data_IF_729994820585
#
_entry.id   IF_729994820585
#
_cell.length_a   1.000
_cell.length_b   1.000
_cell.length_c   1.000
_cell.angle_alpha   90.00
_cell.angle_beta   90.00
_cell.angle_gamma   90.00
#
_symmetry.space_group_name_H-M   'P 1'
#
loop_
_entity.id
_entity.type
_entity.pdbx_description
1 polymer ?
#
# COMPACT_ATOMS: atom_id res chain seq x y z
N UNK A 1 -5.32 14.58 42.40
CA UNK A 1 -4.02 15.33 41.38
C UNK A 1 -4.10 14.15 40.08
N UNK A 2 -4.49 14.33 39.24
CA UNK A 2 -4.15 13.45 37.69
C UNK A 2 -3.11 13.81 37.20
N UNK A 3 -2.81 12.25 37.22
CA UNK A 3 -0.89 12.70 36.08
C UNK A 3 -1.22 11.83 34.85
N UNK A 4 -1.43 11.91 33.96
CA UNK A 4 -1.34 11.84 32.12
C UNK A 4 -1.21 10.13 32.22
N UNK A 5 -2.02 10.39 30.99
CA UNK A 5 -1.80 9.02 30.17
C UNK A 5 -2.01 9.79 28.69
N UNK A 6 -2.27 9.43 27.54
CA UNK A 6 -1.02 8.88 26.81
C UNK A 6 -0.38 9.94 25.47
N UNK A 7 0.70 10.29 25.09
CA UNK A 7 1.10 10.89 24.05
C UNK A 7 1.24 10.06 23.09
N UNK A 8 0.78 8.61 22.74
CA UNK A 8 1.37 7.75 21.32
C UNK A 8 0.45 8.17 20.37
N UNK A 9 -1.51 8.47 21.30
CA UNK A 9 -2.14 8.11 20.36
C UNK A 9 -1.79 9.64 19.34
N UNK A 10 -1.81 10.56 19.28
CA UNK A 10 -1.22 12.00 18.88
C UNK A 10 -0.42 11.77 17.84
N UNK A 11 0.81 11.52 18.41
CA UNK A 11 2.04 11.21 16.92
C UNK A 11 1.15 10.09 16.07
N UNK A 12 0.49 9.15 16.39
CA UNK A 12 0.24 7.91 15.48
C UNK A 12 -0.94 8.74 14.53
N UNK A 13 -1.56 9.64 15.07
CA UNK A 13 -2.63 10.60 13.98
C UNK A 13 -1.99 11.06 12.87
N UNK A 14 -1.29 12.31 13.46
CA UNK A 14 -0.71 13.24 12.99
C UNK A 14 -0.16 12.41 11.40
N UNK A 15 0.88 11.24 11.77
CA UNK A 15 1.48 11.02 10.54
C UNK A 15 0.67 10.60 9.60
N UNK A 16 -0.19 9.35 9.86
CA UNK A 16 -1.44 8.70 9.78
C UNK A 16 -2.22 9.43 8.81
N UNK A 17 -2.32 10.38 8.61
CA UNK A 17 -3.47 10.84 7.23
C UNK A 17 -3.07 10.77 6.24
N UNK A 18 -1.53 11.10 5.82
CA UNK A 18 -0.81 10.70 4.79
C UNK A 18 -0.83 9.00 4.54
N UNK A 19 -0.63 8.63 5.41
CA UNK A 19 -0.64 6.79 5.35
C UNK A 19 -1.46 6.13 4.72
N UNK A 20 -2.58 7.00 5.41
CA UNK A 20 -3.79 6.63 4.54
C UNK A 20 -3.88 6.47 2.91
N UNK A 21 -3.75 7.88 2.51
CA UNK A 21 -4.43 8.16 0.58
C UNK A 21 -2.83 7.60 0.37
N UNK A 22 -1.65 7.28 0.70
CA UNK A 22 0.09 6.95 0.44
C UNK A 22 -0.58 5.37 -0.01
N UNK A 23 -1.56 4.53 1.46
CA UNK A 23 -1.74 3.08 1.13
C UNK A 23 -3.01 3.19 0.08
N UNK A 24 -3.66 3.80 -0.11
CA UNK A 24 -4.92 4.33 -1.16
C UNK A 24 -4.46 3.84 -2.40
N UNK A 25 -3.46 4.82 -2.73
CA UNK A 25 -2.63 4.82 -4.46
C UNK A 25 -2.24 3.19 -4.51
N UNK A 26 -1.85 2.63 -3.60
CA UNK A 26 -1.13 1.37 -3.61
C UNK A 26 -2.32 0.29 -3.83
N UNK A 27 -3.12 0.42 -3.01
CA UNK A 27 -4.60 -0.50 -3.47
C UNK A 27 -5.45 -0.52 -4.19
N UNK A 28 -5.72 0.71 -4.76
CA UNK A 28 -6.05 1.10 -6.36
C UNK A 28 -5.81 0.86 -7.64
N UNK A 29 -4.26 0.86 -7.20
CA UNK A 29 -3.19 0.59 -8.27
C UNK A 29 -3.05 -1.48 -8.14
N UNK A 30 -3.13 -2.04 -7.25
CA UNK A 30 -3.02 -3.23 -7.14
C UNK A 30 -4.44 -3.87 -7.57
N UNK A 31 -6.01 -2.93 -7.30
CA UNK A 31 -6.93 -3.48 -8.08
C UNK A 31 -7.22 -3.77 -9.17
N UNK A 32 -6.59 -2.50 -10.11
CA UNK A 32 -6.40 -2.34 -11.39
C UNK A 32 -5.74 -2.95 -11.82
N UNK A 33 -4.44 -3.63 -11.69
CA UNK A 33 -3.78 -3.92 -12.28
C UNK A 33 -3.42 -5.54 -12.18
N UNK A 34 -4.02 -5.87 -10.95
CA UNK A 34 -4.15 -7.43 -10.54
C UNK A 34 -5.45 -8.55 -10.25
N UNK A 35 -6.15 -7.41 -9.86
CA UNK A 35 -7.52 -7.66 -9.38
C UNK A 35 -8.69 -7.40 -10.71
N UNK A 36 -8.54 -6.28 -11.23
CA UNK A 36 -10.11 -5.90 -12.38
C UNK A 36 -10.44 -7.06 -12.82
N UNK A 37 -9.39 -7.71 -13.48
CA UNK A 37 -9.60 -8.69 -14.76
C UNK A 37 -10.55 -9.87 -14.20
N UNK A 38 -10.02 -10.39 -12.81
CA UNK A 38 -10.49 -11.46 -12.60
C UNK A 38 -10.48 -11.47 -10.93
N UNK A 39 -11.97 -10.60 -9.98
CA UNK A 39 -11.88 -10.12 -9.22
C UNK A 39 -12.14 -11.22 -8.12
N UNK A 40 -12.79 -12.43 -8.69
CA UNK A 40 -12.47 -14.06 -7.73
C UNK A 40 -11.61 -14.61 -8.01
N UNK A 41 -10.41 -14.51 -8.40
CA UNK A 41 -9.81 -15.41 -8.89
C UNK A 41 -8.56 -16.32 -7.26
N UNK A 42 -9.31 -17.30 -7.45
CA UNK A 42 -8.10 -18.06 -6.88
C UNK A 42 -6.80 -17.76 -6.85
N UNK A 43 -6.18 -17.84 -8.33
CA UNK A 43 -4.65 -17.92 -8.07
C UNK A 43 -4.37 -16.28 -7.73
N UNK A 44 -5.31 -14.83 -8.10
CA UNK A 44 -4.63 -13.98 -7.72
C UNK A 44 -4.91 -13.97 -6.32
N UNK A 45 -5.82 -14.40 -5.58
CA UNK A 45 -6.00 -14.45 -3.92
C UNK A 45 -4.98 -14.97 -3.63
N UNK A 46 -4.48 -16.28 -3.67
CA UNK A 46 -3.24 -17.20 -3.55
C UNK A 46 -2.04 -16.36 -3.42
N UNK A 47 -1.57 -15.49 -4.86
CA UNK A 47 -0.55 -14.62 -4.99
C UNK A 47 -0.74 -13.21 -3.72
N UNK A 48 -1.44 -12.55 -3.83
CA UNK A 48 -1.95 -11.54 -2.87
C UNK A 48 -1.12 -12.28 -1.25
N UNK A 49 -1.74 -13.34 -1.03
CA UNK A 49 -1.58 -13.64 0.47
C UNK A 49 -0.05 -14.19 0.51
N UNK A 50 0.20 -15.28 -0.25
CA UNK A 50 1.83 -15.82 -0.75
C UNK A 50 2.83 -15.28 -0.68
N UNK A 51 2.43 -14.22 -1.69
CA UNK A 51 3.44 -12.95 -2.13
C UNK A 51 4.29 -11.58 -1.47
N UNK A 52 2.69 -11.32 -1.06
CA UNK A 52 2.43 -10.06 0.07
C UNK A 52 2.43 -10.31 1.34
N UNK A 53 1.16 -10.35 1.41
CA UNK A 53 0.61 -10.95 3.13
C UNK A 53 1.25 -11.48 4.08
N UNK A 54 1.81 -13.04 3.19
CA UNK A 54 2.35 -13.54 4.50
C UNK A 54 3.72 -13.06 5.74
N UNK A 55 4.58 -12.16 4.48
CA UNK A 55 5.89 -11.76 5.16
C UNK A 55 5.55 -10.75 6.13
N UNK A 56 4.10 -10.08 6.25
CA UNK A 56 4.18 -8.90 7.27
C UNK A 56 5.32 -7.82 7.07
N UNK A 57 5.87 -7.62 8.47
CA UNK A 57 6.98 -6.35 8.23
C UNK A 57 8.39 -7.03 8.53
N UNK A 58 8.59 -8.21 8.02
CA UNK A 58 10.12 -8.92 7.79
C UNK A 58 10.70 -8.66 6.63
N UNK A 59 9.95 -8.67 5.53
CA UNK A 59 10.74 -8.44 4.38
C UNK A 59 10.38 -6.44 3.63
N UNK A 60 11.59 -6.31 3.25
CA UNK A 60 11.26 -5.04 2.78
C UNK A 60 10.19 -4.69 1.73
N UNK A 61 9.23 -3.84 1.95
CA UNK A 61 7.70 -3.23 1.30
C UNK A 61 8.05 -3.00 -0.18
N UNK A 62 9.26 -2.72 -0.47
CA UNK A 62 9.41 -2.01 -2.31
C UNK A 62 9.42 -3.38 -2.82
N UNK A 63 10.38 -4.05 -2.24
CA UNK A 63 10.79 -5.46 -2.40
C UNK A 63 9.18 -6.20 -2.74
N UNK A 64 8.16 -6.59 -2.04
CA UNK A 64 7.35 -7.48 -2.01
C UNK A 64 6.51 -6.58 -2.99
N UNK A 65 6.30 -5.50 -2.80
CA UNK A 65 5.10 -4.79 -4.07
C UNK A 65 6.17 -5.18 -5.65
N UNK A 66 6.89 -4.76 -5.82
CA UNK A 66 7.40 -5.72 -6.92
C UNK A 66 7.19 -6.62 -7.68
N UNK A 67 7.63 -7.91 -6.62
CA UNK A 67 7.52 -9.23 -6.63
C UNK A 67 5.73 -9.35 -6.77
N UNK A 68 4.95 -8.77 -6.31
CA UNK A 68 3.79 -9.00 -6.12
C UNK A 68 3.10 -8.37 -7.13
N UNK A 69 3.35 -7.44 -7.60
CA UNK A 69 1.83 -6.29 -8.57
C UNK A 69 3.14 -5.85 -9.78
N UNK A 70 4.36 -6.10 -9.67
CA UNK A 70 5.75 -5.66 -11.06
C UNK A 70 6.38 -4.04 -10.01
N UNK A 71 7.26 -3.47 -11.48
CA UNK A 71 7.91 -2.67 -11.35
C UNK A 71 7.24 -0.77 -11.16
N UNK A 72 5.78 -1.55 -12.40
CA UNK A 72 4.92 -0.54 -12.49
C UNK A 72 4.22 0.19 -11.02
N UNK A 73 4.47 -0.12 -9.83
CA UNK A 73 3.67 0.29 -8.81
C UNK A 73 4.37 0.97 -7.79
N UNK A 74 5.52 0.93 -8.07
CA UNK A 74 7.05 2.07 -7.57
C UNK A 74 7.43 2.93 -8.37
N UNK A 75 7.41 4.35 -7.79
CA UNK A 75 8.60 5.26 -8.16
C UNK A 75 9.62 5.09 -7.50
N UNK A 76 11.05 4.89 -8.03
CA UNK A 76 11.59 5.33 -6.97
C UNK A 76 12.49 6.41 -7.02
N UNK A 77 12.34 7.78 -6.25
CA UNK A 77 13.31 8.34 -5.67
C UNK A 77 13.84 8.86 -4.65
N UNK A 78 14.99 8.97 -4.99
CA UNK A 78 16.46 9.44 -3.83
C UNK A 78 16.36 8.95 -2.84
N UNK A 79 15.91 7.83 -2.03
CA UNK A 79 15.84 6.92 -1.17
C UNK A 79 14.55 6.83 -0.51
N UNK A 80 13.45 7.43 -1.30
CA UNK A 80 11.98 6.97 -1.10
C UNK A 80 11.66 6.37 -1.96
N UNK A 81 10.07 5.81 -1.58
CA UNK A 81 9.22 5.11 -2.19
C UNK A 81 8.22 6.05 -2.57
N UNK A 82 7.65 6.16 -3.74
CA UNK A 82 6.36 7.03 -4.08
C UNK A 82 5.56 5.62 -5.04
N UNK A 83 4.41 5.60 -4.78
CA UNK A 83 3.38 5.24 -5.25
C UNK A 83 3.09 5.52 -6.65
N UNK A 84 2.28 4.82 -7.65
CA UNK A 84 2.17 5.42 -9.11
C UNK A 84 0.96 5.92 -8.59
N UNK A 85 0.69 6.90 -9.09
CA UNK A 85 -0.68 7.86 -8.63
C UNK A 85 -1.61 7.95 -10.07
N UNK A 86 -1.23 7.56 -11.27
CA UNK A 86 -2.18 7.61 -12.15
C UNK A 86 -3.35 6.57 -12.27
N UNK A 87 -3.43 5.44 -11.45
CA UNK A 87 -4.24 4.46 -11.53
C UNK A 87 -5.65 5.55 -10.14
N UNK A 88 -4.89 5.97 -9.30
CA UNK A 88 -5.63 7.00 -8.43
C UNK A 88 -6.37 8.10 -9.04
N UNK A 89 -5.46 8.73 -9.83
CA UNK A 89 -6.49 9.96 -10.79
C UNK A 89 -7.38 9.50 -11.53
N UNK A 90 -7.22 8.16 -12.35
CA UNK A 90 -8.31 7.76 -13.31
C UNK A 90 -9.26 7.13 -12.44
N UNK A 91 -9.33 6.59 -10.98
CA UNK A 91 -10.61 6.17 -10.42
C UNK A 91 -11.15 7.97 -9.96
N UNK A 92 -10.77 8.55 -9.15
CA UNK A 92 -10.98 9.79 -9.07
C UNK A 92 -11.59 10.49 -10.14
N UNK A 93 -11.27 10.22 -11.22
CA UNK A 93 -11.68 11.05 -12.58
C UNK A 93 -11.01 12.51 -12.77
N UNK A 94 -9.38 12.39 -12.03
CA UNK A 94 -8.64 13.89 -12.90
C UNK A 94 -7.92 13.48 -14.03
#
# INVERSE_FOLDING_TARGET
MLLIRPYNFLFNIIAGYYSYLYARCFATTIWQEVCQGDPLSRSTGSAIRDKFLRHGGAKDPSVLLKDFAGDSVIKNSGGGIIPDISSLCKEVGL
#
